data_IF_897632157464
#
_entry.id   IF_897632157464
#
_cell.length_a   1.000
_cell.length_b   1.000
_cell.length_c   1.000
_cell.angle_alpha   90.00
_cell.angle_beta   90.00
_cell.angle_gamma   90.00
#
_symmetry.space_group_name_H-M   'P 1'
#
loop_
_entity.id
_entity.type
_entity.pdbx_description
1 polymer ?
#
# COMPACT_ATOMS: atom_id res chain seq x y z
N UNK A 1 10.02 16.20 17.14
CA UNK A 1 9.33 14.50 16.85
C UNK A 1 8.42 14.99 15.82
N UNK A 2 7.64 15.80 15.07
CA UNK A 2 7.29 16.29 13.63
C UNK A 2 7.76 15.71 13.02
N UNK A 3 9.14 15.92 12.45
CA UNK A 3 9.97 15.59 11.67
C UNK A 3 9.87 14.07 11.54
N UNK A 4 9.84 13.49 12.30
CA UNK A 4 9.74 11.46 12.44
C UNK A 4 8.09 11.38 12.42
N UNK A 5 7.38 12.59 12.44
CA UNK A 5 5.88 11.98 12.30
C UNK A 5 5.43 12.42 10.49
N UNK A 6 6.40 13.13 9.93
CA UNK A 6 5.94 13.52 8.47
C UNK A 6 6.74 12.68 8.00
N UNK A 7 7.93 11.97 8.25
CA UNK A 7 8.42 11.28 7.46
C UNK A 7 7.87 9.59 7.60
N UNK A 8 7.64 9.47 8.67
CA UNK A 8 6.41 8.06 8.33
C UNK A 8 5.40 8.28 7.66
N UNK A 9 4.64 9.39 7.74
CA UNK A 9 3.40 9.41 7.39
C UNK A 9 3.87 9.64 5.56
N UNK A 10 4.94 10.58 5.26
CA UNK A 10 5.05 10.42 3.92
C UNK A 10 5.57 8.96 3.39
N UNK A 11 6.20 8.33 4.21
CA UNK A 11 6.99 7.12 4.07
C UNK A 11 5.50 5.89 3.64
N UNK A 12 4.29 6.15 4.37
CA UNK A 12 2.85 4.99 4.32
C UNK A 12 2.66 5.90 3.23
N UNK A 13 2.44 6.98 2.59
CA UNK A 13 1.60 7.74 1.20
C UNK A 13 2.57 7.55 -0.06
N UNK A 14 3.86 7.51 0.02
CA UNK A 14 4.78 6.68 -0.89
C UNK A 14 4.43 5.00 -0.93
N UNK A 15 4.59 4.26 -0.01
CA UNK A 15 4.00 3.22 -0.13
C UNK A 15 2.70 2.58 -0.79
N UNK A 16 1.68 3.60 -0.24
CA UNK A 16 0.35 3.28 -0.52
C UNK A 16 0.76 3.81 -2.16
N UNK A 17 1.41 4.71 -2.71
CA UNK A 17 1.33 4.84 -4.56
C UNK A 17 1.86 3.37 -4.82
N UNK A 18 3.13 2.85 -4.57
CA UNK A 18 3.68 1.89 -4.82
C UNK A 18 2.79 0.55 -5.30
N UNK A 19 1.74 0.42 -4.52
CA UNK A 19 0.72 -0.50 -4.45
C UNK A 19 -0.40 -0.39 -5.52
N UNK A 20 -0.18 1.13 -5.70
CA UNK A 20 -1.29 2.09 -6.87
C UNK A 20 -0.59 1.55 -8.23
N UNK A 21 0.52 1.59 -8.40
CA UNK A 21 1.61 1.41 -9.37
C UNK A 21 1.71 -0.27 -9.45
N UNK A 22 1.44 -0.79 -8.76
CA UNK A 22 1.39 -2.56 -8.98
C UNK A 22 0.07 -3.22 -9.13
N UNK A 23 -1.08 -2.07 -8.67
CA UNK A 23 -2.45 -2.59 -9.40
C UNK A 23 -2.48 -2.46 -10.96
N UNK A 24 -1.79 -1.22 -11.59
CA UNK A 24 -1.94 -0.53 -12.99
C UNK A 24 -1.25 -1.99 -13.53
N UNK A 25 0.15 -1.98 -12.95
CA UNK A 25 1.13 -3.02 -13.85
C UNK A 25 0.56 -4.23 -13.81
N UNK A 26 -0.86 -4.77 -13.10
CA UNK A 26 -1.34 -6.33 -12.89
C UNK A 26 -2.19 -6.34 -14.29
N UNK A 27 -2.91 -4.90 -14.63
CA UNK A 27 -3.42 -5.17 -16.00
C UNK A 27 -2.55 -5.06 -17.39
N UNK A 28 -1.17 -5.69 -17.56
CA UNK A 28 -0.37 -5.40 -18.40
C UNK A 28 0.82 -6.89 -18.09
N UNK A 29 0.29 -7.84 -18.44
CA UNK A 29 0.89 -9.19 -17.76
C UNK A 29 2.24 -8.69 -18.40
N UNK A 30 2.78 -8.31 -19.60
CA UNK A 30 4.29 -7.94 -19.66
C UNK A 30 5.25 -7.02 -18.93
N UNK A 31 3.89 -6.09 -18.29
CA UNK A 31 5.01 -4.82 -17.62
C UNK A 31 4.88 -5.83 -16.21
N UNK A 32 4.14 -6.54 -15.59
CA UNK A 32 3.65 -6.96 -14.40
C UNK A 32 5.12 -8.10 -14.24
N UNK A 33 5.38 -8.75 -15.44
CA UNK A 33 6.63 -9.89 -15.43
C UNK A 33 7.61 -9.17 -15.54
N UNK A 34 7.77 -7.74 -16.11
CA UNK A 34 9.01 -6.84 -16.39
C UNK A 34 10.07 -7.20 -14.74
N UNK A 35 11.25 -7.20 -14.98
CA UNK A 35 12.02 -6.94 -13.88
C UNK A 35 11.64 -5.64 -12.67
N UNK A 36 11.31 -4.84 -13.33
CA UNK A 36 10.60 -3.77 -12.62
C UNK A 36 9.43 -4.18 -11.77
N UNK A 37 8.49 -4.52 -12.67
CA UNK A 37 7.35 -5.48 -12.07
C UNK A 37 7.37 -6.07 -10.91
N UNK A 38 8.04 -7.32 -11.22
CA UNK A 38 9.03 -7.80 -10.16
C UNK A 38 9.50 -7.64 -8.48
N UNK A 39 10.33 -6.38 -9.05
CA UNK A 39 10.61 -5.94 -8.14
C UNK A 39 9.61 -5.18 -7.05
N UNK A 40 9.08 -4.20 -7.47
CA UNK A 40 7.67 -3.96 -6.89
C UNK A 40 7.21 -5.00 -6.40
N UNK A 41 6.68 -6.06 -6.89
CA UNK A 41 6.12 -7.28 -6.36
C UNK A 41 6.39 -7.60 -5.16
N UNK A 42 7.72 -7.64 -4.92
CA UNK A 42 8.61 -8.15 -4.19
C UNK A 42 8.30 -7.28 -2.95
N UNK A 43 8.13 -6.05 -2.71
CA UNK A 43 8.02 -5.01 -1.90
C UNK A 43 6.48 -4.52 -1.43
N UNK A 44 5.55 -5.23 -2.27
CA UNK A 44 4.16 -5.09 -1.75
C UNK A 44 3.30 -5.76 -1.61
N UNK A 45 3.53 -7.48 -2.36
CA UNK A 45 2.86 -8.84 -1.98
C UNK A 45 3.00 -9.26 -0.37
N UNK A 46 4.07 -8.99 0.42
CA UNK A 46 4.17 -9.13 1.23
C UNK A 46 3.05 -8.90 2.57
N UNK A 47 2.73 -7.34 2.05
CA UNK A 47 1.58 -6.47 2.79
C UNK A 47 0.21 -7.16 2.31
N UNK A 48 -0.12 -7.19 0.60
CA UNK A 48 -1.58 -7.49 0.26
C UNK A 48 -1.86 -8.69 0.56
N UNK A 49 -0.44 -9.47 0.78
CA UNK A 49 -0.88 -11.40 1.18
C UNK A 49 -1.82 -11.11 2.37
N UNK A 50 -1.32 -10.30 3.30
CA UNK A 50 -2.04 -9.81 4.30
C UNK A 50 -3.54 -9.89 4.57
N UNK A 51 -4.19 -9.11 3.20
CA UNK A 51 -5.38 -9.57 3.39
C UNK A 51 -6.04 -10.01 2.43
N UNK A 52 -5.17 -11.10 1.69
CA UNK A 52 -6.16 -12.04 0.48
C UNK A 52 -6.76 -13.19 1.32
N UNK A 53 -5.82 -13.47 2.90
CA UNK A 53 -6.58 -14.31 3.46
C UNK A 53 -7.93 -14.16 4.17
N UNK A 54 -8.54 -12.82 4.07
CA UNK A 54 -9.46 -12.20 4.58
C UNK A 54 -10.68 -11.44 3.40
N UNK A 55 -9.72 -11.30 2.44
CA UNK A 55 -10.74 -10.57 0.88
C UNK A 55 -10.86 -11.68 -0.34
N UNK A 56 -11.84 -12.47 -0.15
CA UNK A 56 -12.37 -13.14 -1.33
C UNK A 56 -11.74 -12.70 -2.61
N UNK A 57 -11.16 -13.43 -3.60
CA UNK A 57 -10.96 -12.87 -5.31
C UNK A 57 -12.18 -13.12 -5.64
N UNK A 58 -12.84 -11.55 -6.58
CA UNK A 58 -14.48 -11.57 -7.34
C UNK A 58 -13.67 -12.14 -8.79
N UNK A 59 -14.20 -13.03 -9.10
CA UNK A 59 -13.77 -13.87 -10.10
C UNK A 59 -12.24 -13.65 -10.44
N UNK A 60 -11.99 -13.18 -11.58
CA UNK A 60 -10.09 -13.06 -11.65
C UNK A 60 -9.48 -12.14 -10.68
N UNK A 61 -10.52 -11.17 -9.96
CA UNK A 61 -10.14 -9.66 -9.66
C UNK A 61 -9.95 -9.63 -7.95
N UNK A 62 -8.78 -9.73 -7.92
CA UNK A 62 -8.13 -9.52 -6.75
C UNK A 62 -8.05 -8.06 -6.22
N UNK A 63 -9.29 -8.05 -4.81
CA UNK A 63 -9.41 -6.57 -4.57
C UNK A 63 -8.59 -6.36 -3.54
N UNK A 64 -7.31 -7.21 -2.76
CA UNK A 64 -6.70 -7.10 -1.68
C UNK A 64 -5.88 -6.05 -1.91
N UNK A 65 -4.78 -5.55 -3.10
CA UNK A 65 -4.17 -4.20 -2.77
C UNK A 65 -5.22 -3.03 -2.62
N UNK A 66 -6.30 -3.33 -3.35
CA UNK A 66 -7.13 -2.02 -3.16
C UNK A 66 -7.27 -1.77 -1.95
N UNK A 67 -7.97 -2.70 -0.50
CA UNK A 67 -8.37 -2.92 0.83
C UNK A 67 -6.68 -2.02 1.10
N UNK A 68 -5.76 -2.65 0.83
CA UNK A 68 -4.27 -2.68 1.61
C UNK A 68 -4.12 -0.91 1.33
N UNK A 69 -4.50 -0.59 0.35
CA UNK A 69 -3.98 0.96 0.54
C UNK A 69 -5.20 1.91 1.18
N UNK A 70 -6.19 1.12 1.03
CA UNK A 70 -7.44 1.76 1.98
C UNK A 70 -7.06 1.95 3.38
N UNK A 71 -6.79 0.74 3.85
CA UNK A 71 -6.21 0.76 5.44
C UNK A 71 -4.75 1.44 5.54
N UNK A 72 -3.53 1.22 4.05
CA UNK A 72 -2.38 1.76 4.59
C UNK A 72 -2.87 3.64 4.60
N UNK A 73 -3.96 4.38 4.03
CA UNK A 73 -4.40 5.25 4.04
C UNK A 73 -4.93 6.10 5.67
N UNK A 74 -5.86 5.05 5.92
CA UNK A 74 -6.65 5.23 7.08
C UNK A 74 -5.74 5.13 8.56
N UNK A 75 -4.72 4.15 8.47
CA UNK A 75 -3.16 4.50 9.26
C UNK A 75 -2.67 5.66 9.24
N UNK A 76 -2.17 6.01 8.03
CA UNK A 76 -1.04 7.10 6.95
C UNK A 76 -2.38 8.38 8.24
N UNK A 77 -3.32 8.82 8.01
CA UNK A 77 -4.28 9.91 8.96
C UNK A 77 -4.43 9.32 10.51
N UNK A 78 -4.32 8.14 11.10
CA UNK A 78 -4.08 7.91 12.31
C UNK A 78 -3.27 8.37 13.16
N UNK A 79 -2.27 7.96 12.29
CA UNK A 79 -1.20 8.47 12.92
C UNK A 79 -0.55 9.70 12.83
N UNK A 80 -0.52 10.45 11.72
CA UNK A 80 -1.00 11.82 11.72
C UNK A 80 -1.81 13.00 13.02
N UNK A 81 -2.86 12.34 13.04
CA UNK A 81 -3.81 13.08 14.17
C UNK A 81 -2.93 12.35 15.49
N UNK A 82 -2.92 11.93 15.65
CA UNK A 82 -2.12 10.83 16.95
C UNK A 82 -1.25 12.13 17.34
N UNK A 83 -0.31 12.36 16.69
CA UNK A 83 0.96 12.88 16.73
C UNK A 83 0.57 14.76 16.71
N UNK A 84 0.07 14.80 15.76
CA UNK A 84 -0.40 16.39 15.68
C UNK A 84 -1.65 17.15 16.81
N UNK A 85 -1.80 16.16 17.68
CA UNK A 85 -3.15 16.39 18.60
C UNK A 85 -2.76 15.99 20.09
N UNK A 86 -1.63 14.92 19.86
CA UNK A 86 -1.35 14.82 21.19
C UNK A 86 0.16 14.95 21.65
N UNK A 87 0.93 15.17 20.36
CA UNK A 87 2.35 14.95 20.95
C UNK A 87 2.63 16.86 20.82
N UNK A 88 1.98 17.52 20.52
CA UNK A 88 2.04 19.13 20.40
C UNK A 88 0.97 19.45 21.47
#
# INVERSE_FOLDING_TARGET
>A
MEILADLIVSAMRVYSMIIFVYILLSWFPNARESSFGQAIGRVVEPYIDMFRQFIPNIGMIDLSPLVAIIVMRVAANGVEHLFYTFLL
#
